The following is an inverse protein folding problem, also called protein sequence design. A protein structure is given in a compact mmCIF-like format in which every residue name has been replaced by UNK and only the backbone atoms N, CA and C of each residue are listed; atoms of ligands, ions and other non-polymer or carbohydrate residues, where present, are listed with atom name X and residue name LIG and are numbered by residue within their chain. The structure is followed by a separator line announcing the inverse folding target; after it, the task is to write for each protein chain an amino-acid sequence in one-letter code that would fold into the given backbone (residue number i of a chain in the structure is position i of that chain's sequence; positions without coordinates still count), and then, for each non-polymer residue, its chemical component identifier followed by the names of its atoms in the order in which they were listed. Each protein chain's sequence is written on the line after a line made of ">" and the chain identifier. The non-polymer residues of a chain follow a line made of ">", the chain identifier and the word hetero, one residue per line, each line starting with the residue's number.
data_IF_803169227746
#
_entry.id   IF_803169227746
#
_cell.length_a   1.000
_cell.length_b   1.000
_cell.length_c   1.000
_cell.angle_alpha   90.00
_cell.angle_beta   90.00
_cell.angle_gamma   90.00
#
_symmetry.space_group_name_H-M   'P 1'
#
loop_
_entity.id
_entity.type
_entity.pdbx_description
1 polymer ?
#
# COMPACT_ATOMS: atom_id res chain seq x y z
N UNK A 1 -6.75 -19.94 -2.54
CA UNK A 1 -6.34 -18.10 -3.64
C UNK A 1 -6.45 -17.08 -2.90
N UNK A 2 -5.62 -16.32 -1.72
CA UNK A 2 -5.41 -15.40 -1.10
C UNK A 2 -6.38 -14.00 -2.09
N UNK A 3 -7.16 -13.72 -1.53
CA UNK A 3 -8.10 -12.88 -2.42
C UNK A 3 -8.78 -12.03 -1.32
N UNK A 4 -8.92 -10.77 -1.67
CA UNK A 4 -9.60 -9.58 -0.50
C UNK A 4 -10.90 -8.83 -1.69
N UNK A 5 -12.09 -8.50 -0.81
CA UNK A 5 -12.59 -7.82 -1.57
C UNK A 5 -13.77 -6.57 -0.06
N UNK A 6 -13.17 -5.10 -0.63
CA UNK A 6 -14.13 -4.27 0.57
C UNK A 6 -15.05 -3.41 -0.71
N UNK A 7 -16.44 -3.28 0.15
CA UNK A 7 -16.41 -2.16 -0.37
C UNK A 7 -16.95 -1.34 1.23
N UNK A 8 -16.77 -0.26 0.69
CA UNK A 8 -16.67 0.92 1.66
C UNK A 8 -17.72 2.18 1.05
N UNK A 9 -18.50 2.29 1.89
CA UNK A 9 -19.57 3.61 1.53
C UNK A 9 -20.05 4.48 2.36
N UNK A 10 -19.45 6.08 2.57
CA UNK A 10 -19.71 6.60 3.79
C UNK A 10 -20.99 8.36 3.40
N UNK A 11 -20.52 9.61 3.96
CA UNK A 11 -21.57 10.40 2.67
C UNK A 11 -20.28 11.23 1.91
N UNK A 12 -19.21 10.75 1.87
CA UNK A 12 -18.40 11.23 1.46
C UNK A 12 -17.53 10.48 0.32
N UNK A 13 -17.60 9.10 0.48
CA UNK A 13 -17.01 8.18 -0.69
C UNK A 13 -18.12 6.80 -0.74
N UNK A 14 -17.30 6.36 -2.14
CA UNK A 14 -18.44 5.20 -2.64
C UNK A 14 -17.22 4.30 -3.09
N UNK A 15 -16.56 3.28 -2.59
CA UNK A 15 -15.18 2.75 -3.00
C UNK A 15 -15.38 1.52 -3.14
N UNK A 16 -15.51 0.63 -3.81
CA UNK A 16 -14.60 -0.47 -3.90
C UNK A 16 -13.47 -1.14 -4.19
N UNK A 17 -13.16 -2.09 -3.70
CA UNK A 17 -11.68 -2.52 -4.05
C UNK A 17 -11.73 -3.73 -3.47
N UNK A 18 -11.13 -4.78 -5.01
CA UNK A 18 -10.88 -6.31 -5.06
C UNK A 18 -9.41 -6.57 -5.08
N UNK A 19 -8.66 -7.19 -3.87
CA UNK A 19 -6.85 -7.98 -5.05
C UNK A 19 -7.17 -9.51 -5.08
N UNK A 20 -6.21 -9.61 -5.57
CA UNK A 20 -5.19 -11.45 -5.50
C UNK A 20 -3.74 -11.17 -5.41
N UNK A 21 -3.90 -11.65 -3.88
CA UNK A 21 -1.84 -11.43 -4.06
C UNK A 21 -1.34 -12.51 -4.23
N UNK A 22 -1.72 -13.11 -5.29
CA UNK A 22 -1.16 -14.25 -6.16
C UNK A 22 -1.69 -13.99 -7.53
N UNK A 23 -1.64 -12.67 -7.60
CA UNK A 23 -1.86 -12.28 -9.11
C UNK A 23 -0.21 -11.71 -10.32
N UNK A 24 -0.92 -10.96 -11.61
CA UNK A 24 0.33 -11.37 -12.15
C UNK A 24 0.66 -9.48 -12.09
N UNK A 25 -0.17 -9.09 -11.43
CA UNK A 25 -0.01 -7.24 -11.32
C UNK A 25 -0.87 -7.05 -12.42
N UNK A 26 -1.73 -7.13 -12.43
CA UNK A 26 -3.28 -6.85 -13.61
C UNK A 26 -3.84 -5.75 -12.64
N UNK A 27 -4.08 -4.46 -13.24
CA UNK A 27 -5.24 -3.25 -12.52
C UNK A 27 -5.86 -2.56 -13.50
N UNK A 28 -7.18 -2.43 -12.97
CA UNK A 28 -7.86 -1.88 -13.46
C UNK A 28 -8.52 -0.51 -12.26
N UNK A 29 -8.24 0.28 -12.51
CA UNK A 29 -7.74 1.46 -11.00
C UNK A 29 -8.44 3.19 -11.56
N UNK A 30 -9.68 3.22 -10.89
CA UNK A 30 -10.69 4.30 -11.11
C UNK A 30 -11.16 5.54 -10.16
N UNK A 31 -10.14 6.12 -9.67
CA UNK A 31 -10.48 7.17 -8.31
C UNK A 31 -11.17 8.37 -8.36
N UNK A 32 -10.52 9.24 -9.77
CA UNK A 32 -10.74 10.20 -10.17
C UNK A 32 -9.72 11.43 -9.86
N UNK A 33 -8.43 10.70 -9.56
CA UNK A 33 -7.31 11.51 -9.06
C UNK A 33 -6.49 10.74 -9.47
N UNK A 34 -5.99 11.75 -11.04
CA UNK A 34 -5.13 10.64 -11.72
C UNK A 34 -3.82 10.59 -11.36
N UNK A 35 -2.93 11.16 -10.36
CA UNK A 35 -1.99 10.92 -9.70
C UNK A 35 -1.50 9.48 -8.71
N UNK A 36 -2.77 9.77 -8.07
CA UNK A 36 -3.14 8.08 -7.26
C UNK A 36 -3.50 7.23 -7.80
N UNK A 37 -4.37 7.13 -9.13
CA UNK A 37 -4.01 6.32 -10.19
C UNK A 37 -3.13 5.79 -10.63
N UNK A 38 -2.10 6.87 -11.13
CA UNK A 38 -0.87 6.60 -11.35
C UNK A 38 -0.22 5.07 -10.18
N UNK A 39 -0.06 6.17 -8.97
CA UNK A 39 0.47 5.44 -7.60
C UNK A 39 0.31 4.15 -7.49
N UNK A 40 -1.28 3.89 -7.70
CA UNK A 40 -1.45 2.65 -7.48
C UNK A 40 -1.48 1.53 -8.88
N UNK A 41 -1.35 1.94 -9.54
CA UNK A 41 -1.22 1.23 -10.84
C UNK A 41 0.17 0.65 -10.83
N UNK A 42 1.45 1.41 -10.34
CA UNK A 42 2.70 1.02 -10.05
C UNK A 42 2.76 0.31 -8.73
N UNK A 43 1.73 0.40 -7.32
CA UNK A 43 1.67 -0.83 -6.62
C UNK A 43 1.09 -1.92 -7.09
N UNK A 44 0.40 -2.07 -7.53
CA UNK A 44 -0.55 -3.49 -8.72
C UNK A 44 1.13 -3.94 -9.52
N UNK A 45 1.69 -3.34 -9.97
CA UNK A 45 2.32 -3.46 -11.37
C UNK A 45 3.86 -4.47 -10.58
N UNK A 46 4.49 -3.69 -9.69
CA UNK A 46 5.36 -4.04 -8.87
C UNK A 46 5.58 -5.19 -8.13
N UNK A 47 4.37 -5.16 -7.15
CA UNK A 47 3.80 -6.10 -6.15
C UNK A 47 3.32 -7.43 -6.79
N UNK A 48 2.97 -7.25 -7.87
CA UNK A 48 2.27 -8.47 -8.98
C UNK A 48 1.07 -9.00 -8.23
N UNK A 49 0.80 -7.78 -7.18
CA UNK A 49 -0.35 -8.00 -7.07
C UNK A 49 -1.87 -7.92 -8.10
N UNK A 50 -2.81 -8.62 -8.29
CA UNK A 50 -3.89 -7.85 -9.25
C UNK A 50 -5.04 -7.06 -8.21
N UNK A 51 -5.38 -5.86 -8.66
CA UNK A 51 -6.09 -4.94 -8.20
C UNK A 51 -6.68 -4.16 -8.96
N UNK A 52 -8.44 -3.75 -8.09
CA UNK A 52 -9.44 -3.27 -9.08
C UNK A 52 -9.85 -2.20 -8.12
N UNK A 53 -9.79 -0.82 -8.10
CA UNK A 53 -9.98 -0.17 -7.42
C UNK A 53 -11.24 0.76 -8.06
N UNK A 54 -12.42 1.07 -7.66
CA UNK A 54 -13.42 1.64 -8.13
C UNK A 54 -13.76 2.89 -6.95
N UNK A 55 -13.50 4.10 -7.05
CA UNK A 55 -14.20 5.32 -6.11
C UNK A 55 -14.68 6.40 -6.76
N UNK A 56 -15.27 6.63 -6.04
CA UNK A 56 -16.31 8.01 -6.30
C UNK A 56 -16.34 8.88 -4.94
N UNK A 57 -16.06 9.78 -4.79
CA UNK A 57 -15.47 10.86 -3.66
C UNK A 57 -16.19 12.20 -3.70
N UNK A 58 -16.22 13.32 -2.79
CA UNK A 58 -16.38 14.60 -2.92
C UNK A 58 -14.90 15.03 -3.31
N UNK A 59 -14.70 15.03 -4.82
CA UNK A 59 -13.69 15.65 -5.06
C UNK A 59 -13.80 17.18 -5.44
N UNK A 60 -14.68 17.41 -5.41
CA UNK A 60 -14.96 19.09 -5.21
C UNK A 60 -14.38 19.68 -3.69
N UNK A 61 -14.34 19.26 -3.03
CA UNK A 61 -13.84 19.71 -1.57
C UNK A 61 -12.60 19.95 -1.52
N UNK A 62 -12.07 18.24 -1.69
CA UNK A 62 -10.13 17.95 -2.31
C UNK A 62 -10.27 16.72 -2.66
N UNK A 63 -8.94 16.15 -2.43
CA UNK A 63 -8.31 14.64 -2.54
C UNK A 63 -8.39 14.41 -1.25
N UNK A 64 -8.59 14.36 -0.24
CA UNK A 64 -8.52 13.84 1.67
C UNK A 64 -9.17 12.50 1.62
N UNK A 65 -10.67 12.87 1.66
CA UNK A 65 -11.26 11.73 1.77
C UNK A 65 -11.19 10.70 0.78
N UNK A 66 -11.07 10.91 -0.23
CA UNK A 66 -11.14 9.88 -1.22
C UNK A 66 -9.79 8.97 -1.38
N UNK A 67 -8.66 9.86 -1.07
CA UNK A 67 -7.44 9.27 -0.63
C UNK A 67 -6.92 8.10 0.57
N UNK A 68 -7.83 8.57 1.98
CA UNK A 68 -7.51 8.07 2.74
C UNK A 68 -8.43 7.06 3.08
N UNK A 69 -9.40 7.20 2.25
CA UNK A 69 -10.82 5.72 2.19
C UNK A 69 -10.30 4.81 1.65
N UNK A 70 -9.51 5.05 0.31
CA UNK A 70 -9.05 4.19 -0.49
C UNK A 70 -7.62 3.27 0.40
N UNK A 71 -6.76 4.18 1.06
CA UNK A 71 -6.08 3.58 1.95
C UNK A 71 -6.69 2.51 2.47
N UNK A 72 -7.67 2.82 3.24
CA UNK A 72 -8.43 2.29 4.31
C UNK A 72 -9.15 0.65 3.45
N UNK A 73 -9.30 1.23 2.69
CA UNK A 73 -10.26 -0.27 2.06
C UNK A 73 -9.38 -1.07 1.00
N UNK A 74 -7.92 -0.32 0.76
CA UNK A 74 -6.67 -1.31 0.25
C UNK A 74 -6.61 -1.84 1.17
N UNK A 75 -6.05 -1.65 2.94
CA UNK A 75 -5.45 -2.21 4.11
C UNK A 75 -6.18 -2.89 4.37
N UNK A 76 -7.86 -3.32 4.06
CA UNK A 76 -8.67 -4.54 4.82
C UNK A 76 -9.12 -5.58 3.81
N UNK A 77 -8.59 -5.03 2.84
CA UNK A 77 -8.83 -6.16 1.88
C UNK A 77 -7.27 -6.72 1.63
N UNK A 78 -5.93 -5.81 1.77
CA UNK A 78 -4.75 -7.04 1.98
C UNK A 78 -4.93 -7.81 3.57
N UNK A 79 -5.47 -7.47 4.62
CA UNK A 79 -5.54 -7.80 6.02
C UNK A 79 -6.58 -9.54 5.06
N UNK A 80 -7.32 -9.10 4.56
CA UNK A 80 -8.27 -9.97 4.11
C UNK A 80 -8.22 -11.37 3.34
N UNK A 81 -7.37 -11.03 2.94
CA UNK A 81 -6.61 -11.75 1.40
C UNK A 81 -5.69 -12.65 2.40
N UNK A 82 -4.85 -12.04 3.15
CA UNK A 82 -3.48 -12.44 4.08
C UNK A 82 -4.18 -13.59 4.95
N UNK A 83 -5.32 -13.88 5.22
CA UNK A 83 -6.07 -14.42 6.12
C UNK A 83 -5.42 -15.29 7.03
N UNK A 84 -4.85 -16.69 7.54
CA UNK A 84 -4.42 -17.31 8.73
C UNK A 84 -2.72 -16.60 8.79
N UNK A 85 -2.50 -15.83 7.89
CA UNK A 85 -0.59 -15.69 7.34
C UNK A 85 0.23 -16.62 7.90
N UNK A 86 -0.26 -17.97 7.27
CA UNK A 86 0.39 -19.00 7.15
C UNK A 86 1.53 -19.45 6.27
N UNK A 87 2.71 -19.50 6.37
CA UNK A 87 3.76 -19.79 5.07
C UNK A 87 4.38 -18.85 4.47
N UNK A 88 3.74 -17.22 4.92
CA UNK A 88 4.23 -16.00 4.25
C UNK A 88 5.75 -15.77 4.74
N UNK A 89 6.43 -14.94 4.23
CA UNK A 89 7.92 -14.73 3.99
C UNK A 89 7.84 -13.63 5.56
N UNK A 90 6.82 -12.90 5.44
CA UNK A 90 6.34 -11.85 7.14
C UNK A 90 7.13 -10.74 6.66
N UNK A 91 8.42 -10.90 6.46
CA UNK A 91 9.25 -9.41 6.55
C UNK A 91 9.69 -9.19 5.42
N UNK A 92 10.14 -7.87 4.69
CA UNK A 92 10.97 -7.59 3.51
C UNK A 92 11.50 -6.29 3.53
N UNK A 93 12.39 -5.67 3.29
CA UNK A 93 13.29 -4.49 2.60
C UNK A 93 13.55 -4.03 1.57
N UNK A 94 13.19 -2.93 0.99
CA UNK A 94 13.67 -3.18 0.05
C UNK A 94 14.25 -1.46 -0.22
N UNK A 95 15.53 -0.96 -0.76
CA UNK A 95 15.85 0.62 -1.40
C UNK A 95 15.45 0.74 -2.94
N UNK A 96 14.64 1.51 -3.50
CA UNK A 96 14.13 1.99 -4.59
C UNK A 96 15.28 3.35 -5.01
N UNK A 97 16.11 2.99 -6.27
CA UNK A 97 15.74 4.36 -6.86
C UNK A 97 14.63 4.35 -7.65
N UNK A 98 14.81 6.29 -8.04
CA UNK A 98 13.65 7.03 -9.11
C UNK A 98 14.80 7.75 -9.27
N UNK A 99 15.42 7.55 -10.64
CA UNK A 99 16.20 8.46 -10.99
C UNK A 99 17.34 9.44 -9.60
N UNK A 100 17.57 10.41 -9.45
CA UNK A 100 17.99 11.13 -8.32
C UNK A 100 17.27 10.33 -6.56
N UNK A 101 16.17 9.98 -6.78
CA UNK A 101 15.58 9.55 -5.33
C UNK A 101 15.73 8.28 -5.17
N UNK A 102 16.09 8.21 -3.64
CA UNK A 102 16.05 6.90 -3.21
C UNK A 102 15.23 6.69 -1.48
N UNK A 103 14.38 5.63 -2.31
CA UNK A 103 13.41 5.62 -0.56
C UNK A 103 14.02 3.99 0.00
N UNK A 104 13.94 3.90 0.99
CA UNK A 104 14.10 2.30 1.93
C UNK A 104 12.87 2.10 2.17
N UNK A 105 12.00 1.11 2.32
CA UNK A 105 10.75 0.74 2.59
C UNK A 105 11.02 -0.60 3.29
N UNK A 106 10.83 -0.62 4.45
CA UNK A 106 10.50 -2.07 5.19
C UNK A 106 9.79 -2.50 5.92
N UNK A 107 9.18 -3.64 5.95
CA UNK A 107 7.66 -4.12 6.42
C UNK A 107 7.70 -5.72 7.50
N UNK A 108 7.08 -5.59 8.26
CA UNK A 108 6.50 -6.75 9.00
C UNK A 108 5.05 -7.20 9.14
N UNK A 109 4.68 -8.00 8.51
CA UNK A 109 3.19 -8.31 8.32
C UNK A 109 3.06 -9.01 9.67
N UNK A 110 2.82 -8.48 10.65
CA UNK A 110 2.78 -8.58 12.45
C UNK A 110 1.87 -8.31 12.99
N UNK A 111 0.52 -8.12 11.87
CA UNK A 111 -0.69 -8.02 12.26
C UNK A 111 -1.24 -6.91 13.60
N UNK A 112 0.29 -6.00 13.85
CA UNK A 112 0.27 -5.02 14.60
C UNK A 112 0.53 -3.25 13.82
N UNK A 113 -0.66 -2.82 13.48
CA UNK A 113 -0.23 -1.36 12.81
C UNK A 113 0.72 -0.60 13.46
N UNK A 114 1.47 -0.06 12.57
CA UNK A 114 2.41 0.82 12.51
C UNK A 114 2.81 1.34 11.35
N UNK A 115 2.84 2.90 11.66
CA UNK A 115 3.53 3.68 10.26
C UNK A 115 4.75 4.72 10.56
N UNK A 116 6.11 4.65 10.30
CA UNK A 116 6.95 5.52 9.88
C UNK A 116 7.28 6.00 8.97
N UNK A 117 6.87 7.17 8.59
CA UNK A 117 7.12 7.75 7.39
C UNK A 117 7.73 9.23 7.51
N UNK A 118 9.08 8.83 7.13
CA UNK A 118 10.13 9.87 6.93
C UNK A 118 10.77 10.26 5.03
N UNK A 119 9.50 10.45 4.70
CA UNK A 119 9.79 11.22 3.14
C UNK A 119 9.66 12.74 3.24
N UNK A 120 10.25 13.92 3.11
CA UNK A 120 9.99 15.11 2.99
C UNK A 120 9.79 15.34 1.32
N UNK A 121 8.58 16.37 1.25
CA UNK A 121 8.22 16.96 0.02
C UNK A 121 8.31 18.44 -0.28
N UNK A 122 9.65 19.01 -1.60
CA UNK A 122 9.98 20.31 -1.63
C UNK A 122 8.39 21.56 -1.84
N UNK A 123 7.34 20.93 -2.24
CA UNK A 123 6.11 21.26 -2.57
C UNK A 123 4.96 20.62 -2.29
N UNK A 124 3.98 21.90 -2.68
CA UNK A 124 2.69 21.73 -1.53
C UNK A 124 1.72 20.33 -2.57
N UNK A 125 2.12 20.34 -4.01
CA UNK A 125 1.53 19.45 -5.36
C UNK A 125 2.41 18.72 -6.37
N UNK A 126 2.32 17.63 -6.34
CA UNK A 126 2.47 17.06 -7.55
C UNK A 126 1.15 17.09 -8.80
N UNK A 127 1.05 18.03 -9.72
CA UNK A 127 -0.10 18.29 -10.53
C UNK A 127 -1.12 18.58 -9.88
N UNK A 128 -2.60 17.92 -9.23
CA UNK A 128 -3.70 18.74 -8.83
C UNK A 128 -3.49 17.86 -7.50
N UNK A 129 -2.51 16.91 -6.92
CA UNK A 129 -2.41 16.10 -5.93
C UNK A 129 -1.43 16.78 -4.24
N UNK A 130 -2.23 16.80 -3.28
CA UNK A 130 -1.48 17.21 -2.62
C UNK A 130 -0.77 16.65 -2.03
N UNK A 131 0.91 17.01 -1.98
CA UNK A 131 1.56 16.08 -1.40
C UNK A 131 1.80 15.82 -0.24
N UNK A 132 1.12 15.97 0.91
CA UNK A 132 0.75 15.63 2.16
C UNK A 132 -0.09 14.38 2.21
N UNK A 133 -0.62 14.22 1.17
CA UNK A 133 -2.24 13.17 0.94
C UNK A 133 -1.10 11.72 0.79
N UNK A 134 0.25 11.59 0.15
CA UNK A 134 1.11 10.70 0.45
C UNK A 134 0.94 10.21 1.55
N UNK A 135 1.30 10.66 2.73
CA UNK A 135 1.72 10.40 3.71
C UNK A 135 0.36 9.59 4.65
N UNK A 136 -1.15 10.57 4.23
CA UNK A 136 -2.28 10.02 4.84
C UNK A 136 -2.69 8.45 4.09
N UNK A 137 -2.23 8.45 3.15
CA UNK A 137 -2.67 7.27 2.31
C UNK A 137 -1.96 5.85 2.79
N UNK A 138 -0.45 6.22 3.08
CA UNK A 138 0.54 5.19 3.88
C UNK A 138 0.06 4.73 5.32
N UNK A 139 -0.35 5.77 6.07
CA UNK A 139 -1.36 5.76 7.32
C UNK A 139 -2.27 5.06 7.19
N UNK A 140 -3.18 5.71 6.71
CA UNK A 140 -4.70 4.86 6.28
C UNK A 140 -4.57 3.09 5.93
N UNK A 141 -3.64 3.50 4.83
CA UNK A 141 -2.78 1.78 4.43
C UNK A 141 -2.84 0.93 5.62
N UNK A 142 -1.34 1.06 6.37
CA UNK A 142 -0.48 0.64 7.45
C UNK A 142 -2.04 -0.11 8.76
N UNK A 143 -2.81 1.34 8.99
CA UNK A 143 -3.37 0.72 10.12
C UNK A 143 -4.62 0.06 9.99
N UNK A 144 -5.46 -0.59 8.61
CA UNK A 144 -5.89 -0.98 8.24
C UNK A 144 -5.21 -2.68 7.66
N UNK A 145 -4.70 -2.46 7.39
CA UNK A 145 -3.74 -4.08 6.30
C UNK A 145 -3.11 -4.64 7.95
N UNK A 146 -3.12 -4.08 8.90
CA UNK A 146 -1.99 -4.27 9.87
C UNK A 146 -0.88 -4.79 10.12
N UNK A 147 -0.29 -4.02 9.19
CA UNK A 147 1.09 -3.97 9.06
C UNK A 147 2.17 -3.25 9.27
N UNK A 148 3.28 -3.33 10.57
CA UNK A 148 4.27 -2.38 10.29
C UNK A 148 5.61 -1.96 9.21
N UNK A 149 4.78 -0.61 9.22
CA UNK A 149 5.56 -0.22 7.72
C UNK A 149 6.58 0.97 8.17
N UNK A 150 7.85 0.93 7.41
CA UNK A 150 8.52 2.30 7.60
C UNK A 150 8.95 2.37 6.03
N UNK A 151 8.74 3.86 5.93
CA UNK A 151 9.52 4.41 4.49
C UNK A 151 9.99 5.35 4.94
N UNK A 152 11.28 5.73 4.54
CA UNK A 152 12.43 6.99 4.71
C UNK A 152 12.74 6.89 3.31
N UNK A 153 12.67 8.25 2.77
CA UNK A 153 13.67 8.76 2.00
C UNK A 153 14.43 9.06 2.24
N UNK A 154 15.91 8.60 1.81
CA UNK A 154 17.26 9.23 1.96
C UNK A 154 17.89 9.80 1.10
N UNK A 155 17.33 10.54 0.14
CA UNK A 155 17.53 11.96 -0.41
C UNK A 155 16.55 11.97 -2.03
N UNK A 156 16.68 13.11 -2.33
CA UNK A 156 15.49 13.50 -3.71
C UNK A 156 15.34 14.30 -3.49
N UNK A 157 15.22 15.12 -4.78
CA UNK A 157 14.89 16.69 -5.34
C UNK A 157 13.23 17.10 -5.80
N UNK A 158 13.23 15.46 -6.84
CA UNK A 158 11.74 15.65 -7.58
C UNK A 158 10.40 15.59 -6.72
N UNK A 159 9.12 16.11 -6.25
CA UNK A 159 8.39 15.11 -5.15
C UNK A 159 7.69 14.18 -6.12
N UNK A 160 7.52 14.37 -7.38
CA UNK A 160 7.06 13.18 -8.30
C UNK A 160 7.86 11.67 -8.06
N UNK A 161 9.08 11.88 -7.86
CA UNK A 161 10.27 10.42 -8.14
C UNK A 161 10.34 9.90 -6.65
N UNK A 162 10.17 10.94 -5.78
CA UNK A 162 10.30 11.11 -4.05
C UNK A 162 8.75 9.69 -4.36
N UNK A 163 7.37 10.77 -4.20
CA UNK A 163 6.41 9.69 -3.83
C UNK A 163 6.35 8.34 -4.62
N UNK A 164 6.82 8.34 -5.96
CA UNK A 164 6.81 7.78 -6.88
C UNK A 164 7.48 5.81 -6.35
N UNK A 165 8.85 6.48 -5.49
CA UNK A 165 9.99 5.55 -4.96
C UNK A 165 9.15 4.77 -3.42
N UNK A 166 8.39 5.74 -3.23
CA UNK A 166 8.11 4.95 -1.49
C UNK A 166 6.72 4.14 -2.11
N UNK A 167 5.44 4.12 -2.95
CA UNK A 167 4.73 3.15 -3.56
C UNK A 167 5.56 2.23 -4.24
N UNK A 168 6.82 1.97 -5.16
CA UNK A 168 7.50 1.44 -5.58
C UNK A 168 7.89 0.60 -4.77
N UNK A 169 8.67 1.33 -3.61
CA UNK A 169 9.50 0.87 -2.26
C UNK A 169 7.95 -0.36 -1.55
N UNK A 170 6.75 -0.01 -1.37
CA UNK A 170 5.93 -0.79 -1.04
C UNK A 170 5.79 -1.94 -1.82
N UNK A 171 5.72 -1.33 -2.76
CA UNK A 171 5.35 -2.70 -4.07
C UNK A 171 5.84 -3.76 -3.69
N UNK A 172 7.42 -3.91 -4.24
CA UNK A 172 8.28 -4.88 -4.32
C UNK A 172 8.76 -5.40 -2.42
N UNK A 173 7.94 -4.07 -1.36
CA UNK A 173 8.19 -5.22 0.00
C UNK A 173 7.38 -5.92 0.55
N UNK A 174 5.82 -5.43 -0.10
CA UNK A 174 5.00 -6.49 -0.21
C UNK A 174 4.79 -7.91 -1.05
N UNK A 175 5.32 -7.67 -2.00
CA UNK A 175 5.42 -8.95 -2.77
C UNK A 175 6.27 -9.60 -2.53
N UNK A 176 7.51 -9.57 -1.52
CA UNK A 176 8.70 -10.26 -0.70
C UNK A 176 7.65 -10.89 0.54
N UNK A 177 6.92 -10.19 1.05
CA UNK A 177 6.52 -10.39 2.41
C UNK A 177 5.23 -11.25 2.24
N UNK A 178 4.44 -11.52 1.51
CA UNK A 178 3.19 -12.03 0.93
C UNK A 178 3.98 -13.24 -0.10
N UNK A 179 4.82 -13.37 -0.06
CA UNK A 179 5.06 -14.70 -0.79
C UNK A 179 5.79 -15.57 0.28
N UNK A 180 4.94 -16.97 -0.53
CA UNK A 180 5.13 -18.71 0.74
C UNK A 180 6.47 -19.09 0.40
N UNK A 181 6.91 -19.28 1.68
CA UNK A 181 7.97 -19.82 1.63
C UNK A 181 8.05 -21.47 2.11
N UNK A 182 7.79 -21.87 0.69
CA UNK A 182 7.92 -23.55 0.35
C UNK A 182 8.27 -24.59 1.74
N UNK A 183 9.18 -24.00 2.08
CA UNK A 183 9.85 -24.72 3.57
C UNK A 183 9.08 -25.12 4.40
N UNK A 184 7.69 -24.01 4.84
CA UNK A 184 7.12 -23.24 6.05
C UNK A 184 6.11 -23.02 6.04
N UNK A 185 5.32 -23.78 4.65
CA UNK A 185 3.97 -23.18 4.03
C UNK A 185 2.92 -23.64 4.84
N UNK A 186 3.30 -24.18 5.93
CA UNK A 186 1.99 -24.81 7.13
C UNK A 186 2.23 -23.92 8.59
N UNK A 187 3.33 -23.18 8.48
CA UNK A 187 3.96 -22.37 10.01
C UNK A 187 3.10 -21.34 9.85
N UNK A 188 3.47 -20.45 11.10
CA UNK A 188 2.90 -19.48 11.37
C UNK A 188 3.98 -18.92 11.36
N UNK A 189 4.66 -17.42 11.01
CA UNK A 189 6.75 -16.98 11.07
C UNK A 189 6.42 -16.25 12.07
N UNK A 190 5.97 -17.15 13.21
CA UNK A 190 6.29 -16.61 14.68
C UNK A 190 6.70 -17.18 15.84
N UNK A 191 7.51 -17.05 16.50
CA UNK A 191 7.67 -17.93 17.63
C UNK A 191 6.79 -17.92 18.69
N UNK A 192 5.47 -17.49 19.06
CA UNK A 192 4.57 -16.74 19.46
C UNK A 192 3.11 -18.24 19.29
N UNK A 193 3.71 -18.12 17.58
CA UNK A 193 2.13 -19.33 16.94
C UNK A 193 1.45 -18.57 16.44
N UNK A 194 1.41 -17.06 16.87
CA UNK A 194 0.32 -16.27 16.03
C UNK A 194 1.19 -15.34 16.00
N UNK A 195 0.31 -14.18 14.86
CA UNK A 195 0.26 -12.88 14.27
C UNK A 195 -0.88 -12.28 14.69
N UNK A 196 -1.33 -11.02 14.95
CA UNK A 196 -1.74 -9.97 15.49
C UNK A 196 -2.65 -10.21 17.10
N UNK A 197 -2.11 -10.84 17.94
CA UNK A 197 -2.18 -10.55 19.15
C UNK A 197 -1.86 -9.82 19.64
#
# INVERSE_FOLDING_TARGET
>A
MRKGSVKRTTKETDIEVAIDLDGTGASSISTGIGFLDHMLDLLARHSRIDLTIKAKGDLHIDHHHTTEDIGIALGQAVKQALGDMKGITRYADVHVPMDEALTRVALDISGRPFLVFEAEFGRDKVGTFDTELVQEWFQAFAMNSGVTLHVATLYGTNDHHIAESCFKGLARALRTAVAIDARAANEIPSTKGSLGG
#
